data_IF_009785732668
#
_entry.id   IF_009785732668
#
_cell.length_a   1.000
_cell.length_b   1.000
_cell.length_c   1.000
_cell.angle_alpha   90.00
_cell.angle_beta   90.00
_cell.angle_gamma   90.00
#
_symmetry.space_group_name_H-M   'P 1'
#
loop_
_entity.id
_entity.type
_entity.pdbx_description
1 polymer ?
#
# COMPACT_ATOMS: atom_id res chain seq x y z
N UNK A 1 30.77 13.68 -51.23
CA UNK A 1 29.89 12.26 -50.61
C UNK A 1 29.97 12.62 -49.35
N UNK A 2 28.52 12.98 -48.49
CA UNK A 2 28.97 13.23 -47.17
C UNK A 2 28.36 12.13 -46.39
N UNK A 3 29.05 11.10 -45.24
CA UNK A 3 28.62 9.81 -44.49
C UNK A 3 27.37 10.84 -43.82
N UNK A 4 26.49 10.06 -43.20
CA UNK A 4 25.71 10.13 -42.46
C UNK A 4 26.15 9.58 -40.92
N UNK A 5 26.55 10.46 -39.70
CA UNK A 5 26.33 10.32 -38.62
C UNK A 5 25.38 9.88 -37.63
N UNK A 6 25.46 8.92 -37.39
CA UNK A 6 24.52 7.96 -36.23
C UNK A 6 24.96 8.18 -34.95
N UNK A 7 23.53 8.91 -34.33
CA UNK A 7 23.56 9.13 -32.90
C UNK A 7 23.74 8.37 -32.20
N UNK A 8 23.57 8.39 -30.33
CA UNK A 8 23.71 7.22 -29.54
C UNK A 8 22.22 7.38 -29.74
N UNK A 9 21.20 5.98 -30.05
CA UNK A 9 19.94 5.74 -29.24
C UNK A 9 20.12 5.54 -27.85
N UNK A 10 19.35 6.66 -26.63
CA UNK A 10 19.61 6.57 -25.22
C UNK A 10 18.37 5.50 -25.42
N UNK A 11 18.86 4.91 -24.20
CA UNK A 11 18.67 3.79 -23.99
C UNK A 11 17.36 3.29 -23.91
N UNK A 12 16.22 2.65 -23.97
CA UNK A 12 15.13 2.99 -24.37
C UNK A 12 14.54 1.86 -22.56
N UNK A 13 14.28 3.18 -21.89
CA UNK A 13 13.49 2.62 -20.25
C UNK A 13 12.79 1.80 -20.36
N UNK A 14 13.19 0.76 -19.65
CA UNK A 14 12.22 -0.90 -19.30
C UNK A 14 10.79 0.22 -19.00
N UNK A 15 9.32 -0.17 -19.23
CA UNK A 15 8.34 0.33 -19.24
C UNK A 15 8.30 -0.38 -17.74
N UNK A 16 7.78 1.36 -17.34
CA UNK A 16 7.72 1.23 -15.40
C UNK A 16 6.26 0.73 -15.65
N UNK A 17 6.04 -0.58 -14.42
CA UNK A 17 3.97 -0.84 -14.39
C UNK A 17 3.75 0.08 -13.50
N UNK A 18 2.68 0.63 -14.24
CA UNK A 18 2.06 1.66 -13.34
C UNK A 18 0.50 0.68 -12.95
N UNK A 19 0.42 0.90 -11.43
CA UNK A 19 -1.00 0.91 -10.77
C UNK A 19 -1.47 2.31 -10.53
N UNK A 20 -3.19 2.49 -10.18
CA UNK A 20 -3.98 3.52 -10.19
C UNK A 20 -4.88 3.88 -9.15
N UNK A 21 -5.10 4.84 -8.56
CA UNK A 21 -6.37 4.87 -7.08
C UNK A 21 -7.26 4.60 -7.93
N UNK A 22 -8.36 3.89 -7.30
CA UNK A 22 -9.38 3.36 -8.15
C UNK A 22 -10.90 4.59 -7.72
N UNK A 23 -10.96 4.95 -6.61
CA UNK A 23 -11.18 5.64 -6.07
C UNK A 23 -11.12 6.77 -5.22
N UNK A 24 -12.46 7.17 -4.66
CA UNK A 24 -11.84 8.89 -4.01
C UNK A 24 -11.68 10.22 -4.52
N UNK A 25 -11.28 10.86 -3.97
CA UNK A 25 -10.28 12.45 -4.27
C UNK A 25 -9.54 12.25 -5.31
N UNK A 26 -8.58 10.73 -5.20
CA UNK A 26 -7.07 11.08 -6.04
C UNK A 26 -7.41 9.83 -7.26
N UNK A 27 -8.77 9.25 -7.82
CA UNK A 27 -9.56 8.63 -8.36
C UNK A 27 -8.44 8.65 -9.79
N UNK A 28 -8.29 7.95 -10.10
CA UNK A 28 -7.44 7.61 -11.45
C UNK A 28 -6.04 8.22 -11.27
N UNK A 29 -5.60 8.59 -10.34
CA UNK A 29 -4.22 8.76 -10.09
C UNK A 29 -2.98 7.69 -10.56
N UNK A 30 -1.52 7.58 -11.12
CA UNK A 30 -0.62 6.80 -11.29
C UNK A 30 -0.09 6.86 -10.50
N UNK A 31 0.27 5.66 -9.55
CA UNK A 31 2.21 5.21 -9.15
C UNK A 31 2.62 4.16 -9.78
N UNK A 32 4.17 4.68 -9.70
CA UNK A 32 5.29 3.95 -10.25
C UNK A 32 5.27 2.85 -9.07
N UNK A 33 5.60 1.24 -10.00
CA UNK A 33 5.54 0.46 -9.33
C UNK A 33 7.17 0.20 -9.54
N UNK A 34 8.58 0.18 -8.93
CA UNK A 34 9.63 -0.39 -8.62
C UNK A 34 9.82 -1.26 -9.66
N UNK A 35 10.84 -1.51 -10.30
CA UNK A 35 11.15 -2.41 -10.93
C UNK A 35 12.36 -3.23 -9.76
N UNK A 36 11.81 -3.79 -9.27
CA UNK A 36 12.26 -4.78 -8.03
C UNK A 36 12.03 -6.20 -8.12
N UNK A 37 12.97 -6.94 -8.23
CA UNK A 37 12.73 -8.31 -7.70
C UNK A 37 11.33 -8.76 -6.43
N UNK A 38 10.19 -9.48 -6.72
CA UNK A 38 9.42 -9.85 -5.74
C UNK A 38 8.33 -8.91 -5.38
N UNK A 39 8.13 -7.80 -6.46
CA UNK A 39 7.06 -6.69 -6.23
C UNK A 39 6.28 -7.18 -7.00
N UNK A 40 5.35 -7.69 -6.67
CA UNK A 40 3.79 -7.66 -7.29
C UNK A 40 3.05 -6.85 -7.19
N UNK A 41 2.46 -5.79 -8.33
CA UNK A 41 1.18 -4.90 -7.51
C UNK A 41 0.28 -5.66 -7.67
N UNK A 42 -0.38 -6.01 -6.30
CA UNK A 42 -1.97 -6.77 -6.46
C UNK A 42 -3.04 -6.02 -7.43
N UNK A 43 -3.51 -6.63 -7.97
CA UNK A 43 -4.28 -6.50 -9.06
C UNK A 43 -5.31 -5.79 -9.14
N UNK A 44 -5.72 -4.61 -9.80
CA UNK A 44 -7.04 -3.57 -9.90
C UNK A 44 -8.23 -3.98 -9.56
N UNK A 45 -8.57 -5.66 -9.90
CA UNK A 45 -9.60 -6.55 -9.49
C UNK A 45 -9.79 -6.80 -7.80
N UNK A 46 -8.65 -7.29 -7.55
CA UNK A 46 -8.62 -7.56 -5.98
C UNK A 46 -8.61 -6.25 -5.32
N UNK A 47 -8.31 -5.15 -5.70
CA UNK A 47 -8.02 -3.95 -4.92
C UNK A 47 -9.65 -3.36 -5.10
N UNK A 48 -10.56 -3.75 -6.22
CA UNK A 48 -11.74 -3.07 -6.72
C UNK A 48 -12.50 -3.75 -5.53
N UNK A 49 -12.77 -5.12 -5.31
CA UNK A 49 -13.14 -6.30 -4.76
C UNK A 49 -13.41 -5.89 -3.09
N UNK A 50 -11.63 -5.60 -2.81
CA UNK A 50 -11.72 -5.04 -0.95
C UNK A 50 -12.60 -3.80 -1.28
N UNK A 51 -12.33 -2.75 -1.59
CA UNK A 51 -12.96 -1.56 -1.51
C UNK A 51 -14.59 -1.71 -1.87
N UNK A 52 -14.86 -2.68 -2.37
CA UNK A 52 -16.74 -3.09 -2.22
C UNK A 52 -16.84 -3.21 -0.93
N UNK A 53 -15.98 -4.17 -0.56
CA UNK A 53 -16.23 -4.90 1.11
C UNK A 53 -16.34 -3.65 1.97
N UNK A 54 -15.55 -2.85 1.54
CA UNK A 54 -14.76 -1.81 2.90
C UNK A 54 -16.17 -0.87 2.55
N UNK A 55 -16.96 -0.23 1.53
CA UNK A 55 -17.14 0.33 0.94
C UNK A 55 -16.74 1.75 0.42
N UNK A 56 -17.63 2.51 0.30
CA UNK A 56 -16.66 3.62 -0.91
C UNK A 56 -16.41 4.56 0.16
N UNK A 57 -16.91 4.87 1.55
CA UNK A 57 -16.81 6.02 2.10
C UNK A 57 -16.27 5.33 3.27
N UNK A 58 -14.85 6.12 3.85
CA UNK A 58 -14.16 5.27 5.05
C UNK A 58 -14.01 7.04 5.58
N UNK A 59 -14.85 8.05 5.63
CA UNK A 59 -14.57 8.87 6.79
C UNK A 59 -14.56 8.53 8.42
N UNK A 60 -13.78 9.21 8.89
CA UNK A 60 -13.20 8.95 10.07
C UNK A 60 -12.29 7.45 10.86
N UNK A 61 -11.75 6.57 9.28
CA UNK A 61 -11.47 5.54 10.12
C UNK A 61 -9.93 5.85 10.39
N UNK A 62 -9.23 5.48 10.75
CA UNK A 62 -7.95 5.14 11.16
C UNK A 62 -7.54 4.00 10.57
N UNK A 63 -6.78 4.08 9.56
CA UNK A 63 -6.18 2.53 9.29
C UNK A 63 -4.50 2.36 9.26
N UNK A 64 -4.27 1.33 8.61
CA UNK A 64 -2.78 1.01 8.99
C UNK A 64 -2.64 0.24 7.75
N UNK A 65 -1.17 0.12 6.73
CA UNK A 65 -0.85 -0.47 5.98
C UNK A 65 0.57 -0.87 6.50
N UNK A 66 0.49 -2.22 6.52
CA UNK A 66 1.43 -2.95 7.55
C UNK A 66 2.80 -3.19 6.39
N UNK A 67 2.33 -3.36 5.16
CA UNK A 67 3.50 -3.84 4.30
C UNK A 67 3.50 -2.95 2.69
N UNK A 68 3.28 -1.46 2.86
CA UNK A 68 2.85 -0.57 2.13
C UNK A 68 3.23 -0.67 1.26
N UNK A 69 4.34 -1.21 0.46
CA UNK A 69 5.16 -1.59 -0.99
C UNK A 69 5.25 -0.04 -1.88
N UNK A 70 3.85 0.15 -2.64
CA UNK A 70 3.68 1.14 -3.57
C UNK A 70 2.91 1.85 -2.89
N UNK A 71 2.10 1.45 -1.80
CA UNK A 71 1.12 2.13 -0.71
C UNK A 71 -0.31 2.14 -1.39
N UNK A 72 -0.26 1.40 -2.17
CA UNK A 72 -1.62 1.65 -3.43
C UNK A 72 -3.22 1.82 -2.39
N UNK A 73 -3.01 0.29 -1.42
CA UNK A 73 -4.03 0.42 -0.20
C UNK A 73 -4.23 1.40 0.73
N UNK A 74 -2.86 2.01 0.95
CA UNK A 74 -3.77 3.25 2.46
C UNK A 74 -3.83 4.29 1.40
N UNK A 75 -2.99 5.09 0.36
CA UNK A 75 -3.69 5.77 -0.54
C UNK A 75 -4.92 5.54 -0.76
N UNK A 76 -5.54 4.58 -1.45
CA UNK A 76 -6.99 4.47 -1.37
C UNK A 76 -7.56 4.43 -0.60
N UNK A 77 -7.24 4.05 0.50
CA UNK A 77 -8.28 4.73 1.57
C UNK A 77 -8.00 5.57 2.16
N UNK A 78 -6.88 6.51 2.38
CA UNK A 78 -7.11 8.13 2.32
C UNK A 78 -7.92 8.55 1.20
N UNK A 79 -7.85 8.11 -0.22
CA UNK A 79 -8.40 8.63 -1.31
C UNK A 79 -9.97 8.84 -0.88
N UNK A 80 -10.39 7.33 -0.14
CA UNK A 80 -12.10 7.41 0.17
C UNK A 80 -12.29 8.10 1.74
N UNK A 81 -11.77 8.85 2.78
CA UNK A 81 -11.58 9.78 3.25
C UNK A 81 -11.11 9.09 4.84
N UNK A 82 -10.48 8.09 4.91
CA UNK A 82 -9.68 7.65 5.97
C UNK A 82 -9.17 9.29 6.60
N UNK A 83 -8.81 9.81 7.71
CA UNK A 83 -8.47 10.42 8.41
C UNK A 83 -7.48 10.21 9.13
N UNK A 84 -6.56 9.34 9.11
CA UNK A 84 -4.97 8.91 9.29
C UNK A 84 -5.06 7.55 8.76
N UNK A 85 -4.07 7.21 7.90
CA UNK A 85 -3.59 6.07 7.76
C UNK A 85 -1.67 6.27 7.65
N UNK A 86 -1.50 5.01 8.44
CA UNK A 86 -0.25 5.01 8.78
C UNK A 86 0.55 4.00 7.63
N UNK A 87 1.59 4.29 6.78
CA UNK A 87 2.35 3.44 5.84
C UNK A 87 3.56 3.09 6.19
N UNK A 88 3.37 1.38 6.44
CA UNK A 88 4.78 0.94 7.14
C UNK A 88 5.39 0.91 5.63
N UNK A 89 6.95 0.87 5.73
CA UNK A 89 7.95 -0.31 4.76
C UNK A 89 9.01 0.12 5.27
N UNK A 90 9.88 -1.15 5.03
CA UNK A 90 11.47 -1.28 5.15
C UNK A 90 12.30 -0.82 3.72
N UNK A 91 11.83 -1.19 2.83
CA UNK A 91 13.07 -0.72 1.79
C UNK A 91 12.59 0.75 1.74
N UNK A 92 13.99 1.51 1.35
CA UNK A 92 14.34 2.92 1.41
C UNK A 92 13.71 3.71 0.64
N UNK A 93 13.91 2.93 -0.65
CA UNK A 93 13.67 3.37 -2.24
C UNK A 93 12.02 3.27 -2.27
N UNK A 94 11.61 2.05 -1.92
CA UNK A 94 10.47 2.44 -1.84
C UNK A 94 9.55 3.41 -0.88
N UNK A 95 9.74 3.73 0.37
CA UNK A 95 10.00 5.04 1.74
C UNK A 95 9.69 6.01 0.59
N UNK A 96 10.95 6.52 -0.28
CA UNK A 96 10.79 7.71 -0.86
C UNK A 96 10.08 7.80 -1.76
N UNK A 97 9.81 6.78 -2.71
CA UNK A 97 8.44 6.84 -3.47
C UNK A 97 7.28 7.27 -2.63
N UNK A 98 6.66 6.20 -1.94
CA UNK A 98 5.87 6.66 -1.04
C UNK A 98 5.76 8.15 -0.40
N UNK A 99 6.94 8.40 -0.05
CA UNK A 99 6.76 9.90 -0.09
C UNK A 99 6.64 11.13 -1.32
N UNK A 100 6.95 10.70 -2.29
CA UNK A 100 6.34 11.87 -3.16
C UNK A 100 5.39 11.32 -3.87
N UNK A 101 4.49 10.13 -3.92
CA UNK A 101 3.60 10.10 -3.84
C UNK A 101 2.44 11.15 -2.83
N UNK A 102 2.83 10.51 -1.19
CA UNK A 102 2.26 12.01 -0.58
C UNK A 102 2.61 12.99 -0.77
N UNK A 103 3.39 13.58 -1.00
CA UNK A 103 3.82 15.13 -1.59
C UNK A 103 2.88 15.34 -2.87
N UNK A 104 2.88 14.28 -3.84
CA UNK A 104 1.99 14.98 -5.20
C UNK A 104 0.50 14.75 -5.02
N UNK A 105 0.04 14.13 -3.60
CA UNK A 105 -1.76 14.17 -3.44
C UNK A 105 -1.89 14.92 -2.50
N UNK A 106 -0.50 15.52 -1.83
CA UNK A 106 -0.66 16.38 -0.48
C UNK A 106 -1.90 15.43 0.36
N UNK A 107 -1.17 14.50 0.66
CA UNK A 107 -1.83 13.77 1.30
C UNK A 107 -0.83 13.63 2.80
N UNK A 108 -1.81 14.60 3.71
CA UNK A 108 -1.58 15.14 4.88
C UNK A 108 -1.75 14.30 6.32
N UNK A 109 -3.10 13.70 5.60
CA UNK A 109 -3.26 12.82 6.62
C UNK A 109 -2.68 11.26 6.48
N UNK A 110 -1.85 11.06 5.80
CA UNK A 110 -1.21 9.56 5.40
C UNK A 110 0.36 10.76 6.43
N UNK A 111 0.89 8.95 7.09
CA UNK A 111 2.66 8.74 7.48
C UNK A 111 2.96 8.08 7.42
N UNK A 112 4.25 8.15 6.84
CA UNK A 112 5.46 6.79 6.21
C UNK A 112 6.15 6.74 7.42
N UNK A 113 6.27 5.56 7.85
CA UNK A 113 7.06 5.09 8.17
C UNK A 113 7.94 3.96 8.25
N UNK A 114 9.23 4.16 8.46
CA UNK A 114 10.49 3.65 7.72
C UNK A 114 10.64 2.21 8.65
N UNK A 115 10.52 0.93 8.64
CA UNK A 115 10.64 -0.11 9.79
C UNK A 115 9.78 -1.21 9.51
N UNK A 116 10.11 -1.92 10.40
CA UNK A 116 9.44 -3.29 10.46
C UNK A 116 7.73 -2.79 10.71
N UNK A 117 6.62 -3.47 10.02
CA UNK A 117 5.64 -3.11 9.93
C UNK A 117 4.60 -3.40 10.92
N UNK A 118 5.45 -4.55 11.09
CA UNK A 118 4.73 -5.67 12.46
C UNK A 118 5.02 -5.31 13.34
N UNK A 119 6.34 -4.74 13.98
CA UNK A 119 6.52 -3.88 14.64
C UNK A 119 5.94 -2.76 15.36
N UNK A 120 5.74 -2.32 13.99
CA UNK A 120 5.11 -0.42 14.60
C UNK A 120 3.50 -1.46 14.54
N UNK A 121 2.83 -2.24 14.04
CA UNK A 121 1.98 -2.62 14.23
C UNK A 121 1.19 -3.53 15.81
N UNK A 122 2.24 -3.57 16.85
CA UNK A 122 2.41 -4.50 18.00
C UNK A 122 2.88 -2.72 19.05
N UNK A 123 2.71 -1.61 18.17
CA UNK A 123 3.32 -0.52 19.04
C UNK A 123 1.66 0.74 19.26
N UNK A 124 0.79 -0.12 18.08
CA UNK A 124 -0.67 0.84 18.42
C UNK A 124 -1.52 0.41 19.19
N UNK A 125 -2.11 1.69 19.97
CA UNK A 125 -2.94 1.37 20.97
C UNK A 125 -3.99 0.48 20.11
N UNK A 126 -4.27 -0.63 21.41
CA UNK A 126 -5.70 -1.57 21.62
C UNK A 126 -6.91 -1.01 21.27
N UNK A 127 -6.99 -1.71 20.41
CA UNK A 127 -9.07 -0.93 19.75
C UNK A 127 -9.00 0.41 18.75
N UNK A 128 -7.48 0.99 18.66
CA UNK A 128 -7.63 2.46 18.32
C UNK A 128 -7.84 2.54 16.21
N UNK A 129 -8.27 1.43 15.66
CA UNK A 129 -7.86 1.01 13.98
C UNK A 129 -9.42 0.74 13.88
N UNK A 130 -9.43 1.12 12.65
CA UNK A 130 -10.62 0.75 11.87
C UNK A 130 -10.61 -0.29 10.50
N UNK A 131 -8.90 -0.05 10.38
CA UNK A 131 -8.73 -0.99 9.39
C UNK A 131 -7.11 -1.34 9.64
N UNK A 132 -6.81 -2.44 9.65
CA UNK A 132 -5.72 -2.86 9.27
C UNK A 132 -5.20 -3.91 8.00
N UNK A 133 -4.63 -3.03 6.78
CA UNK A 133 -4.17 -4.06 5.62
C UNK A 133 -2.82 -5.14 6.17
N UNK A 134 -2.74 -6.29 5.28
CA UNK A 134 -2.05 -7.29 5.58
C UNK A 134 -1.69 -7.89 4.02
N UNK A 135 -0.73 -7.38 3.36
CA UNK A 135 -0.51 -7.79 2.26
C UNK A 135 1.26 -8.35 2.22
N UNK A 136 1.45 -9.47 3.08
CA UNK A 136 2.89 -9.67 3.50
C UNK A 136 3.48 -10.26 2.30
N UNK A 137 4.77 -10.06 1.95
CA UNK A 137 5.81 -11.14 0.97
C UNK A 137 5.31 -12.51 2.01
N UNK A 138 5.39 -13.06 0.76
CA UNK A 138 4.74 -14.24 0.64
C UNK A 138 5.02 -15.80 1.76
N UNK A 139 6.06 -15.42 2.60
CA UNK A 139 6.82 -15.99 3.73
C UNK A 139 5.53 -16.37 4.69
N UNK A 140 5.01 -17.41 4.70
CA UNK A 140 4.28 -18.18 6.25
C UNK A 140 4.09 -17.71 7.38
N UNK A 141 5.41 -17.56 7.90
CA UNK A 141 5.40 -17.40 9.35
C UNK A 141 5.37 -15.53 9.81
N UNK A 142 4.83 -14.81 8.61
CA UNK A 142 3.97 -13.23 8.90
C UNK A 142 2.81 -13.72 9.25
N UNK A 143 1.71 -14.61 9.05
CA UNK A 143 0.67 -14.52 8.75
C UNK A 143 0.10 -14.46 10.19
N UNK A 144 0.22 -15.28 11.21
CA UNK A 144 -0.80 -15.65 12.42
C UNK A 144 0.00 -14.88 13.37
N UNK A 145 1.23 -14.04 13.22
CA UNK A 145 1.73 -13.01 14.25
C UNK A 145 1.35 -11.94 14.18
N UNK A 146 0.97 -11.53 12.13
CA UNK A 146 0.60 -10.27 11.70
C UNK A 146 -1.15 -10.16 11.98
N UNK A 147 -1.80 -11.14 12.00
CA UNK A 147 -3.22 -11.31 12.43
C UNK A 147 -3.44 -11.03 14.00
N UNK A 148 -2.44 -11.64 15.01
CA UNK A 148 -2.87 -11.77 16.04
C UNK A 148 -2.37 -10.37 16.65
N UNK A 149 -1.56 -9.67 16.28
CA UNK A 149 -1.47 -8.23 16.21
C UNK A 149 -2.38 -7.28 15.70
N UNK A 150 -2.91 -7.66 14.85
CA UNK A 150 -3.96 -7.01 13.75
C UNK A 150 -5.18 -7.13 14.68
N UNK A 151 -5.56 -8.27 14.78
CA UNK A 151 -6.76 -8.70 15.89
C UNK A 151 -6.70 -7.57 17.46
N UNK A 152 -5.73 -7.34 18.04
CA UNK A 152 -5.88 -6.11 18.87
C UNK A 152 -5.42 -4.90 18.91
N UNK A 153 -5.03 -4.20 17.70
CA UNK A 153 -5.33 -3.23 17.21
C UNK A 153 -6.27 -2.55 16.78
N UNK A 154 -7.00 -3.52 16.29
CA UNK A 154 -8.77 -2.91 15.78
C UNK A 154 -9.54 -2.89 16.88
N UNK A 155 -10.72 -2.22 17.06
CA UNK A 155 -11.57 -1.25 17.34
C UNK A 155 -13.28 -2.24 17.59
N UNK A 156 -13.62 -2.47 18.14
CA UNK A 156 -14.87 -3.15 17.77
C UNK A 156 -16.06 -3.74 16.74
N UNK A 157 -15.61 -2.50 15.71
CA UNK A 157 -16.59 -2.38 14.47
C UNK A 157 -14.92 -2.47 13.42
N UNK A 158 -13.92 -2.90 14.04
CA UNK A 158 -12.53 -2.70 12.81
C UNK A 158 -12.32 -3.57 12.18
N UNK A 159 -11.81 -3.67 10.76
CA UNK A 159 -11.63 -4.90 10.15
C UNK A 159 -10.22 -5.08 9.56
N UNK A 160 -9.96 -6.81 9.71
CA UNK A 160 -8.38 -6.86 8.57
C UNK A 160 -8.67 -7.31 7.66
N UNK A 161 -8.18 -7.17 6.51
CA UNK A 161 -7.82 -7.54 5.36
C UNK A 161 -6.37 -8.21 5.42
N UNK A 162 -6.19 -9.50 5.05
CA UNK A 162 -4.79 -10.26 4.96
C UNK A 162 -5.27 -10.58 3.11
N UNK A 163 -4.07 -10.58 2.58
CA UNK A 163 -4.01 -11.16 1.04
C UNK A 163 -3.05 -12.28 1.49
N UNK A 164 -4.02 -13.52 0.85
CA UNK A 164 -2.62 -14.94 1.08
C UNK A 164 -2.69 -15.55 -0.69
N UNK A 165 -1.74 -16.52 -0.62
CA UNK A 165 -1.28 -16.82 -1.85
C UNK A 165 -2.66 -18.51 -1.83
N UNK A 166 -3.05 -18.43 -0.49
CA UNK A 166 -3.97 -19.76 -0.44
C UNK A 166 -5.14 -19.13 0.78
N UNK A 167 -6.41 -19.86 0.53
CA UNK A 167 -7.40 -19.92 1.89
C UNK A 167 -6.51 -20.18 2.86
N UNK A 168 -6.84 -19.11 4.02
CA UNK A 168 -6.16 -18.96 5.16
C UNK A 168 -6.97 -20.08 5.83
N UNK A 169 -7.13 -21.14 6.50
CA UNK A 169 -7.54 -22.39 7.68
C UNK A 169 -7.79 -21.90 8.92
N UNK A 170 -6.83 -20.76 9.25
CA UNK A 170 -6.78 -20.91 10.68
C UNK A 170 -6.11 -20.54 11.37
#
# INVERSE_FOLDING_TARGET
MKKPSSAPKRPLGTPSHEIRIIGGLWKRTKLRVADKPGLRPTPDRVRETLFNWLGQDLTGWRCMDVFAGTGVLGFEAASRGAIDVLLCEQDPGLVLQLKAVQAKLTATMCRIERGDGLSALKRVPAGSLQLVLLDPPFESTFFESALKAAAQAIGPTGVVYLEAPKPWSG
#
